data_IF_490970217708
#
_entry.id   IF_490970217708
#
_cell.length_a   1.000
_cell.length_b   1.000
_cell.length_c   1.000
_cell.angle_alpha   90.00
_cell.angle_beta   90.00
_cell.angle_gamma   90.00
#
_symmetry.space_group_name_H-M   'P 1'
#
loop_
_entity.id
_entity.type
_entity.pdbx_description
1 polymer ?
#
# COMPACT_ATOMS: atom_id res chain seq x y z
N UNK A 1 -5.50 -14.11 -5.12
CA UNK A 1 -4.92 -13.99 -3.49
C UNK A 1 -4.86 -12.75 -2.81
N UNK A 2 -4.15 -12.03 -3.18
CA UNK A 2 -3.49 -10.51 -2.94
C UNK A 2 -5.01 -9.57 -3.12
N UNK A 3 -5.44 -9.53 -4.50
CA UNK A 3 -6.49 -8.73 -4.84
C UNK A 3 -7.30 -9.15 -3.40
N UNK A 4 -8.13 -10.05 -3.14
CA UNK A 4 -8.84 -10.51 -2.47
C UNK A 4 -8.61 -10.19 -0.94
N UNK A 5 -7.48 -10.12 -0.18
CA UNK A 5 -7.01 -9.87 1.06
C UNK A 5 -7.10 -8.20 0.92
N UNK A 6 -6.55 -7.89 0.05
CA UNK A 6 -6.37 -6.70 -0.09
C UNK A 6 -7.56 -5.55 0.13
N UNK A 7 -8.83 -6.27 -0.78
CA UNK A 7 -10.27 -5.81 -0.77
C UNK A 7 -10.71 -6.10 0.49
N UNK A 8 -10.53 -7.37 1.54
CA UNK A 8 -11.20 -7.57 2.27
C UNK A 8 -10.69 -6.95 3.78
N UNK A 9 -9.23 -6.12 3.13
CA UNK A 9 -8.53 -5.56 4.40
C UNK A 9 -9.18 -4.05 3.79
N UNK A 10 -9.41 -3.56 2.97
CA UNK A 10 -9.76 -2.10 2.77
C UNK A 10 -11.27 -2.10 3.25
N UNK A 11 -12.08 -3.06 3.33
CA UNK A 11 -13.23 -3.19 3.73
C UNK A 11 -13.47 -3.34 5.39
N UNK A 12 -12.42 -4.14 5.64
CA UNK A 12 -12.23 -4.04 7.65
C UNK A 12 -11.45 -2.81 7.71
N UNK A 13 -10.40 -2.08 7.42
CA UNK A 13 -10.09 -0.64 7.58
C UNK A 13 -10.90 0.48 7.62
N UNK A 14 -11.68 0.17 6.40
CA UNK A 14 -13.25 1.42 6.45
C UNK A 14 -13.80 0.94 7.45
N UNK A 15 -14.30 -0.17 8.12
CA UNK A 15 -15.13 -0.37 9.40
C UNK A 15 -14.71 -0.06 10.24
N UNK A 16 -13.39 -0.56 10.43
CA UNK A 16 -12.51 -0.16 11.88
C UNK A 16 -12.17 1.09 12.07
N UNK A 17 -12.09 2.30 10.65
CA UNK A 17 -12.20 3.69 11.11
C UNK A 17 -13.20 3.67 11.62
N UNK A 18 -14.39 3.43 11.01
CA UNK A 18 -15.67 3.72 11.53
C UNK A 18 -15.68 3.39 12.92
N UNK A 19 -15.24 2.30 13.54
CA UNK A 19 -15.41 1.88 14.73
C UNK A 19 -14.84 1.85 15.86
N UNK A 20 -13.47 2.40 15.59
CA UNK A 20 -12.32 2.51 16.02
C UNK A 20 -12.39 4.31 16.09
N UNK A 21 -12.84 5.10 17.06
CA UNK A 21 -12.54 6.24 17.78
C UNK A 21 -11.31 6.84 17.83
N UNK A 22 -9.82 5.93 17.41
CA UNK A 22 -8.64 5.83 17.04
C UNK A 22 -8.62 7.66 16.50
N UNK A 23 -7.71 8.27 17.57
CA UNK A 23 -7.38 9.34 16.95
C UNK A 23 -6.69 9.34 15.79
N UNK A 24 -6.32 10.13 14.56
CA UNK A 24 -5.56 10.22 13.55
C UNK A 24 -4.38 10.06 13.52
N UNK A 25 -3.24 10.50 14.67
CA UNK A 25 -2.37 10.24 15.43
C UNK A 25 -1.99 8.82 15.25
N UNK A 26 -2.75 7.93 16.61
CA UNK A 26 -2.73 6.33 16.30
C UNK A 26 -2.52 5.80 15.00
N UNK A 27 -3.38 6.72 14.12
CA UNK A 27 -3.04 5.91 12.38
C UNK A 27 -1.89 6.30 11.68
N UNK A 28 -1.51 7.19 11.94
CA UNK A 28 -0.27 7.96 11.56
C UNK A 28 0.66 7.18 11.96
N UNK A 29 0.78 6.96 13.32
CA UNK A 29 1.99 6.34 13.58
C UNK A 29 1.96 5.00 13.38
N UNK A 30 1.10 4.54 13.52
CA UNK A 30 0.76 2.51 13.18
C UNK A 30 1.25 2.49 11.25
N UNK A 31 1.14 3.54 10.77
CA UNK A 31 1.52 3.75 9.20
C UNK A 31 2.71 3.74 8.94
N UNK A 32 3.67 4.57 9.45
CA UNK A 32 4.93 5.03 9.76
C UNK A 32 5.49 3.79 10.54
N UNK A 33 5.05 2.96 11.97
CA UNK A 33 5.71 1.84 11.79
C UNK A 33 6.00 0.67 10.71
N UNK A 34 4.77 0.65 10.09
CA UNK A 34 4.34 -0.38 9.05
C UNK A 34 5.38 -0.08 7.67
N UNK A 35 5.10 1.60 7.70
CA UNK A 35 6.06 1.98 6.21
C UNK A 35 7.49 1.27 6.53
N UNK A 36 8.10 2.29 7.90
CA UNK A 36 9.80 1.30 8.07
C UNK A 36 9.98 0.33 8.15
N UNK A 37 8.90 -0.57 8.50
CA UNK A 37 9.32 -2.26 8.35
C UNK A 37 9.19 -2.42 7.15
N UNK A 38 8.12 -2.01 6.34
CA UNK A 38 8.15 -2.14 5.13
C UNK A 38 9.17 -1.95 3.63
N UNK A 39 10.21 -1.01 4.18
CA UNK A 39 11.49 -0.24 3.48
C UNK A 39 12.24 -1.56 4.21
N UNK A 40 12.49 -1.62 5.61
CA UNK A 40 13.39 -2.60 6.33
C UNK A 40 13.54 -4.24 5.40
N UNK A 41 12.22 -4.33 5.14
CA UNK A 41 11.91 -5.57 4.81
C UNK A 41 12.11 -5.75 3.19
N UNK A 42 11.97 -4.81 2.74
CA UNK A 42 12.53 -4.31 0.93
C UNK A 42 14.21 -4.68 0.95
N UNK A 43 14.80 -3.92 1.69
CA UNK A 43 16.21 -3.78 1.79
C UNK A 43 16.68 -5.16 2.26
N UNK A 44 15.94 -5.73 3.00
CA UNK A 44 16.73 -7.05 3.90
C UNK A 44 17.27 -7.81 3.37
N UNK A 45 17.57 -8.17 1.79
CA UNK A 45 18.67 -8.92 1.32
C UNK A 45 19.28 -8.40 1.32
N UNK A 46 19.90 -7.11 1.35
CA UNK A 46 21.33 -6.08 1.24
C UNK A 46 21.62 -6.15 2.84
N UNK A 47 20.63 -6.60 3.86
CA UNK A 47 21.22 -6.38 5.46
C UNK A 47 21.42 -7.78 6.20
N UNK A 48 20.36 -8.74 5.84
CA UNK A 48 20.63 -9.41 6.12
C UNK A 48 20.23 -10.82 5.22
N UNK A 49 21.01 -11.38 4.22
CA UNK A 49 20.81 -12.19 3.20
C UNK A 49 20.26 -13.51 3.77
N UNK A 50 20.67 -14.38 5.01
CA UNK A 50 20.56 -15.64 5.44
C UNK A 50 19.16 -15.58 5.93
N UNK A 51 18.35 -14.53 6.53
CA UNK A 51 17.25 -14.35 6.73
C UNK A 51 16.52 -14.23 5.57
N UNK A 52 16.69 -13.46 3.85
CA UNK A 52 15.98 -13.25 3.28
C UNK A 52 15.63 -14.46 2.52
N UNK A 53 16.61 -16.22 2.31
CA UNK A 53 16.79 -16.85 1.94
C UNK A 53 15.65 -17.82 3.04
N UNK A 54 15.43 -17.61 3.90
CA UNK A 54 14.38 -18.58 5.00
C UNK A 54 13.15 -17.65 4.52
N UNK A 55 13.04 -16.61 4.58
CA UNK A 55 11.31 -16.08 3.96
C UNK A 55 10.65 -16.52 2.94
N UNK A 56 10.23 -17.60 3.32
CA UNK A 56 9.51 -18.56 2.11
C UNK A 56 8.22 -17.58 1.94
N UNK A 57 7.88 -17.19 0.52
CA UNK A 57 6.54 -16.62 -0.28
C UNK A 57 5.63 -17.61 0.27
N UNK A 58 4.85 -17.57 1.54
CA UNK A 58 3.67 -18.39 1.89
C UNK A 58 2.72 -17.55 1.17
N UNK A 59 2.25 -17.77 0.38
CA UNK A 59 0.58 -17.28 -0.06
C UNK A 59 -0.04 -16.46 1.19
N UNK A 60 0.04 -17.37 2.15
CA UNK A 60 -0.73 -16.63 3.65
C UNK A 60 -0.08 -15.64 4.33
N UNK A 61 0.95 -15.71 4.59
CA UNK A 61 1.67 -14.76 4.89
C UNK A 61 1.78 -13.29 3.99
N UNK A 62 2.10 -13.22 2.74
CA UNK A 62 1.69 -12.54 1.50
C UNK A 62 0.34 -12.03 1.78
N UNK A 63 -0.64 -12.65 1.87
CA UNK A 63 -2.09 -12.11 2.03
C UNK A 63 -2.68 -11.94 3.38
N UNK A 64 -1.96 -11.71 4.33
CA UNK A 64 -1.80 -11.10 5.62
C UNK A 64 -1.19 -9.97 5.64
N UNK A 65 -0.28 -9.91 5.37
CA UNK A 65 1.08 -8.79 4.89
C UNK A 65 -0.51 -7.39 4.16
N UNK A 66 -0.55 -8.10 3.03
CA UNK A 66 -1.72 -7.45 2.65
C UNK A 66 -3.07 -6.66 2.74
N UNK A 67 -3.83 -7.40 3.54
CA UNK A 67 -4.74 -7.14 4.44
C UNK A 67 -4.40 -5.98 5.54
N UNK A 68 -3.42 -6.66 6.28
CA UNK A 68 -2.48 -5.48 7.21
C UNK A 68 -2.26 -4.63 7.01
N UNK A 69 -1.61 -4.27 5.47
CA UNK A 69 -0.69 -2.99 4.87
C UNK A 69 -2.86 -2.16 4.53
N UNK A 70 -3.58 -2.70 3.77
CA UNK A 70 -4.64 -2.02 3.06
C UNK A 70 -5.73 -1.49 4.57
N UNK A 71 -5.69 -2.59 5.33
CA UNK A 71 -6.59 -1.99 6.94
C UNK A 71 -5.66 -0.91 7.30
N UNK A 72 -4.84 -0.39 7.57
CA UNK A 72 -3.68 0.73 7.66
C UNK A 72 -4.23 1.83 7.10
N UNK A 73 -3.92 1.69 5.75
CA UNK A 73 -4.15 2.69 4.60
C UNK A 73 -5.24 3.52 4.46
N UNK A 74 -6.41 2.13 4.44
CA UNK A 74 -7.68 2.54 4.11
C UNK A 74 -8.14 3.41 5.26
N UNK A 75 -7.54 3.23 6.97
CA UNK A 75 -7.71 4.07 8.02
C UNK A 75 -7.50 5.65 7.72
N UNK A 76 -6.58 6.13 6.73
CA UNK A 76 -5.78 6.91 6.40
C UNK A 76 -6.85 7.39 5.10
N UNK A 77 -8.14 7.18 4.96
CA UNK A 77 -8.69 7.29 3.80
C UNK A 77 -7.80 7.38 2.39
N UNK A 78 -6.82 6.48 2.31
CA UNK A 78 -5.92 5.90 1.13
C UNK A 78 -6.02 4.11 0.94
N UNK A 79 -5.17 3.89 -0.20
CA UNK A 79 -5.03 2.37 -0.73
C UNK A 79 -3.97 1.98 -0.34
N UNK A 80 -3.78 0.59 0.63
CA UNK A 80 -2.47 0.34 0.60
C UNK A 80 -1.36 -0.20 -0.26
N UNK A 81 -1.61 0.04 -1.45
CA UNK A 81 -1.18 -0.25 -3.07
C UNK A 81 0.71 0.12 -2.86
N UNK A 82 0.77 1.20 -1.87
CA UNK A 82 2.10 1.95 -1.63
C UNK A 82 2.95 1.20 -1.09
N UNK A 83 2.17 0.27 -0.28
CA UNK A 83 3.08 -0.49 0.75
C UNK A 83 3.24 -2.20 -0.18
N UNK A 84 2.55 -2.64 -1.18
CA UNK A 84 2.64 -4.15 -1.39
C UNK A 84 3.84 -4.06 -2.46
N UNK A 85 4.80 -2.75 -3.38
CA UNK A 85 5.51 -2.95 -3.98
C UNK A 85 7.25 -3.59 -3.11
N UNK A 86 6.90 -2.70 -1.92
CA UNK A 86 8.00 -3.22 -0.82
C UNK A 86 8.08 -4.70 -0.26
N UNK A 87 6.37 -4.76 -0.01
CA UNK A 87 6.52 -5.90 0.85
C UNK A 87 6.23 -6.99 0.23
N UNK A 88 6.49 -7.05 -1.04
CA UNK A 88 6.44 -7.89 -1.75
C UNK A 88 7.60 -8.62 -2.55
N UNK A 89 8.77 -7.45 -2.40
CA UNK A 89 9.85 -7.67 -2.44
C UNK A 89 10.94 -8.21 -0.96
N UNK A 90 10.10 -7.82 0.25
CA UNK A 90 10.46 -8.67 1.57
C UNK A 90 10.43 -10.48 0.76
N UNK A 91 9.53 -10.45 -0.07
CA UNK A 91 9.27 -12.35 -0.11
C UNK A 91 9.86 -12.50 -1.31
N UNK A 92 11.06 -11.74 -1.66
CA UNK A 92 11.61 -12.43 -2.71
C UNK A 92 11.29 -12.24 -4.16
N UNK A 93 10.36 -11.61 -4.19
CA UNK A 93 9.58 -11.55 -5.18
C UNK A 93 10.58 -10.20 -5.98
N UNK A 94 10.81 -10.63 -7.80
CA UNK A 94 11.15 -9.74 -8.73
C UNK A 94 10.38 -8.39 -8.39
N UNK A 95 11.12 -7.43 -8.44
CA UNK A 95 10.70 -6.29 -7.81
C UNK A 95 9.82 -5.22 -9.22
N UNK A 96 10.09 -5.58 -10.63
CA UNK A 96 8.93 -5.54 -11.82
C UNK A 96 8.11 -6.35 -11.85
N UNK A 97 7.28 -7.58 -11.56
CA UNK A 97 6.45 -8.24 -10.73
C UNK A 97 6.28 -7.78 -9.54
N UNK A 98 6.75 -7.46 -8.67
CA UNK A 98 6.19 -6.74 -7.39
C UNK A 98 5.43 -5.26 -7.83
N UNK A 99 6.13 -4.57 -8.46
CA UNK A 99 5.48 -3.15 -8.73
C UNK A 99 4.25 -3.37 -9.43
N UNK A 100 3.85 -4.30 -10.56
CA UNK A 100 3.09 -4.67 -11.68
C UNK A 100 1.68 -5.37 -10.95
N UNK A 101 2.57 -6.46 -9.72
CA UNK A 101 0.80 -6.49 -9.19
C UNK A 101 0.67 -5.51 -7.92
N UNK A 102 1.16 -4.56 -7.36
CA UNK A 102 0.79 -3.62 -6.74
C UNK A 102 -0.08 -2.55 -7.19
N UNK A 103 0.44 -2.44 -8.28
CA UNK A 103 -0.24 -1.42 -9.56
C UNK A 103 -1.80 -1.65 -10.01
N UNK A 104 -1.23 -3.09 -9.64
CA UNK A 104 -2.81 -3.96 -10.50
C UNK A 104 -4.32 -4.06 -9.04
N UNK A 105 -3.22 -4.47 -8.31
CA UNK A 105 -3.96 -3.96 -6.56
C UNK A 105 -5.10 -2.61 -6.05
N UNK A 106 -3.91 -1.76 -6.64
CA UNK A 106 -4.14 -0.59 -6.54
C UNK A 106 -5.49 0.00 -7.02
N UNK A 107 -5.55 -0.48 -8.36
CA UNK A 107 -6.55 0.21 -9.32
C UNK A 107 -7.76 -0.50 -8.61
N UNK A 108 -7.69 -2.05 -8.11
CA UNK A 108 -9.20 -2.88 -7.95
C UNK A 108 -9.69 -1.96 -6.13
N UNK A 109 -8.56 -2.17 -5.61
CA UNK A 109 -8.84 -1.81 -4.07
C UNK A 109 -9.39 -0.42 -4.14
N UNK A 110 -8.73 0.71 -5.23
CA UNK A 110 -9.28 2.32 -5.28
C UNK A 110 -10.86 2.20 -5.98
N UNK A 111 -11.20 1.31 -6.62
CA UNK A 111 -12.22 0.83 -6.80
C UNK A 111 -13.34 0.26 -5.98
N UNK A 112 -12.76 0.07 -4.78
CA UNK A 112 -13.97 -1.33 -4.49
C UNK A 112 -13.92 0.00 -3.01
N UNK A 113 -12.78 1.05 -2.95
CA UNK A 113 -12.75 2.21 -1.90
C UNK A 113 -14.16 3.62 -2.50
N UNK A 114 -13.53 4.02 -3.72
CA UNK A 114 -14.31 5.18 -4.39
C UNK A 114 -16.15 4.22 -3.99
N UNK A 115 -16.22 3.19 -4.56
CA UNK A 115 -17.83 2.48 -4.31
C UNK A 115 -18.09 2.12 -2.68
N UNK A 116 -17.35 2.54 -1.84
CA UNK A 116 -17.48 2.11 -0.24
C UNK A 116 -17.71 3.65 0.49
N UNK A 117 -17.09 4.44 -0.25
CA UNK A 117 -17.03 5.82 0.53
C UNK A 117 -18.56 6.59 -0.62
N UNK A 118 -18.44 6.25 -1.70
CA UNK A 118 -19.70 6.95 -2.25
C UNK A 118 -20.98 6.30 -1.75
N UNK A 119 -21.28 5.01 -1.45
CA UNK A 119 -22.14 4.26 -0.77
C UNK A 119 -22.42 4.78 0.51
N UNK A 120 -21.70 5.22 0.78
CA UNK A 120 -22.01 5.69 2.54
C UNK A 120 -21.77 7.33 2.68
N UNK A 121 -22.21 8.00 1.28
CA UNK A 121 -22.22 9.32 1.59
C UNK A 121 -21.53 10.61 1.59
N UNK A 122 -20.04 9.98 1.68
CA UNK A 122 -18.96 10.31 2.39
C UNK A 122 -18.05 10.80 0.96
N UNK A 123 -18.29 10.36 -0.22
CA UNK A 123 -17.44 10.76 -1.39
C UNK A 123 -18.41 11.63 -2.76
N UNK A 124 -18.33 13.09 -2.75
CA UNK A 124 -18.97 13.17 -3.85
C UNK A 124 -18.49 12.21 -5.71
N UNK A 125 -19.56 11.86 -6.02
CA UNK A 125 -19.20 11.18 -8.03
C UNK A 125 -18.29 11.94 -8.27
N UNK A 126 -17.82 13.02 -8.01
CA UNK A 126 -16.75 13.78 -9.12
C UNK A 126 -15.61 13.10 -8.41
N UNK A 127 -15.44 13.24 -7.44
CA UNK A 127 -14.06 13.07 -6.79
C UNK A 127 -13.61 11.45 -7.06
N UNK A 128 -14.81 10.15 -6.56
CA UNK A 128 -15.05 9.24 -7.04
C UNK A 128 -14.21 9.01 -8.70
N UNK A 129 -14.79 9.93 -9.39
CA UNK A 129 -14.00 9.81 -10.84
C UNK A 129 -12.90 9.92 -10.83
N UNK A 130 -12.22 11.19 -10.52
CA UNK A 130 -10.88 11.68 -10.52
C UNK A 130 -9.95 10.57 -9.85
N UNK A 131 -10.89 9.66 -8.51
CA UNK A 131 -9.71 9.10 -8.24
C UNK A 131 -9.27 7.85 -9.31
N UNK A 132 -10.27 7.81 -9.57
CA UNK A 132 -10.50 6.24 -10.19
C UNK A 132 -9.61 6.32 -11.71
N UNK A 133 -9.98 7.85 -12.49
CA UNK A 133 -8.95 7.80 -13.24
C UNK A 133 -7.68 8.16 -13.54
N UNK A 134 -7.49 9.09 -12.27
CA UNK A 134 -6.12 9.33 -11.80
C UNK A 134 -5.38 8.04 -11.22
N UNK A 135 -5.89 6.81 -10.62
CA UNK A 135 -5.23 5.53 -10.61
C UNK A 135 -4.95 4.84 -11.70
N UNK A 136 -6.38 4.84 -12.74
CA UNK A 136 -5.84 4.28 -13.97
C UNK A 136 -4.44 4.59 -14.90
N UNK A 137 -4.47 6.05 -14.60
CA UNK A 137 -3.23 6.71 -15.44
C UNK A 137 -2.39 6.61 -15.11
N UNK A 138 -2.00 6.58 -13.53
CA UNK A 138 -0.54 6.42 -12.55
C UNK A 138 -0.51 5.10 -12.60
N UNK A 139 -1.42 4.10 -12.42
CA UNK A 139 -0.90 2.70 -13.17
C UNK A 139 -0.75 2.40 -13.78
N UNK A 140 -0.61 2.99 -15.02
CA UNK A 140 -0.63 2.65 -16.17
C UNK A 140 0.68 3.32 -16.74
N UNK A 141 1.07 4.42 -16.31
CA UNK A 141 2.27 5.21 -16.61
C UNK A 141 3.28 4.63 -15.73
N UNK A 142 2.89 4.41 -14.17
CA UNK A 142 3.70 4.08 -13.17
C UNK A 142 4.88 2.49 -13.72
N UNK A 143 3.55 1.98 -14.55
CA UNK A 143 3.52 0.81 -15.01
C UNK A 143 4.51 0.31 -16.08
N UNK A 144 4.53 1.59 -16.97
CA UNK A 144 5.27 1.57 -18.44
C UNK A 144 7.10 2.25 -17.37
N UNK A 145 7.01 2.79 -17.05
CA UNK A 145 8.01 3.45 -16.03
C UNK A 145 8.79 2.56 -15.84
N UNK A 146 8.29 1.55 -14.71
CA UNK A 146 8.38 0.48 -13.98
C UNK A 146 9.57 -0.48 -15.24
N UNK A 147 9.13 -0.52 -16.04
CA UNK A 147 9.24 -1.57 -17.37
C UNK A 147 10.79 -1.41 -17.79
N UNK A 148 11.27 0.11 -18.00
CA UNK A 148 12.59 0.92 -18.30
C UNK A 148 13.79 0.73 -17.39
N UNK A 149 13.20 0.68 -16.34
CA UNK A 149 14.03 1.07 -14.97
C UNK A 149 14.76 -0.17 -14.33
N UNK A 150 16.00 0.20 -13.83
CA UNK A 150 16.85 -0.87 -13.74
C UNK A 150 15.97 -1.53 -11.85
N UNK A 151 16.10 -2.72 -11.66
CA UNK A 151 15.61 -3.18 -10.25
C UNK A 151 16.27 -2.19 -9.50
N UNK A 152 17.60 -1.82 -8.99
CA UNK A 152 17.89 -0.55 -8.17
C UNK A 152 17.08 0.72 -7.97
N UNK A 153 16.87 1.13 -9.04
CA UNK A 153 16.57 2.40 -9.26
C UNK A 153 15.03 1.96 -8.61
N UNK A 154 14.16 1.08 -8.84
CA UNK A 154 13.06 0.89 -8.62
C UNK A 154 12.83 0.67 -7.40
N UNK A 155 13.58 0.15 -6.53
CA UNK A 155 14.10 -0.32 -4.93
C UNK A 155 14.25 1.27 -4.07
N UNK A 156 15.00 1.69 -4.93
CA UNK A 156 15.03 2.98 -4.03
C UNK A 156 14.16 3.73 -4.48
N UNK A 157 13.46 4.09 -5.35
CA UNK A 157 12.77 5.17 -5.39
C UNK A 157 11.28 4.65 -4.72
N UNK A 158 11.16 3.74 -4.75
CA UNK A 158 9.80 3.31 -4.18
C UNK A 158 9.83 3.03 -2.52
N UNK A 159 11.60 2.81 -1.84
CA UNK A 159 11.85 3.29 -0.27
C UNK A 159 11.28 4.64 -0.20
N UNK A 160 11.69 5.81 -1.14
CA UNK A 160 11.66 7.07 -0.93
C UNK A 160 10.17 7.25 -1.29
N UNK A 161 9.12 7.30 -2.09
CA UNK A 161 7.95 7.39 -1.87
C UNK A 161 7.45 6.85 -0.45
N UNK A 162 7.49 5.33 -0.44
CA UNK A 162 6.44 5.13 0.91
C UNK A 162 7.25 6.18 2.32
N UNK A 163 8.64 6.54 2.54
CA UNK A 163 8.83 7.34 3.65
C UNK A 163 8.22 8.69 3.53
N UNK A 164 8.36 9.41 2.44
CA UNK A 164 7.39 10.93 1.85
C UNK A 164 6.43 10.53 2.08
N UNK A 165 5.60 9.22 1.73
CA UNK A 165 4.00 8.96 2.42
C UNK A 165 3.97 8.70 3.50
N UNK A 166 4.95 8.60 4.11
CA UNK A 166 4.96 7.91 5.68
C UNK A 166 4.76 9.40 6.95
N UNK A 167 5.80 10.30 5.97
CA UNK A 167 6.37 11.76 6.70
C UNK A 167 4.83 12.62 6.29
N UNK A 168 4.14 12.83 5.21
CA UNK A 168 3.04 13.43 4.75
C UNK A 168 1.96 13.58 6.03
N UNK A 169 1.76 12.08 5.78
CA UNK A 169 0.88 11.30 6.85
C UNK A 169 0.58 11.85 8.46
N UNK A 170 2.45 11.68 9.01
CA UNK A 170 2.32 12.28 10.09
C UNK A 170 2.12 13.68 10.47
N UNK A 171 2.87 14.28 9.09
CA UNK A 171 2.78 15.81 9.52
C UNK A 171 1.28 15.86 9.49
N UNK A 172 0.08 15.96 8.34
CA UNK A 172 -0.92 16.04 8.37
C UNK A 172 -1.57 15.67 10.19
N UNK A 173 -1.68 14.26 10.66
CA UNK A 173 -1.76 13.99 11.88
C UNK A 173 -1.75 14.67 13.35
N UNK A 174 -0.53 15.94 12.68
CA UNK A 174 0.23 16.75 14.05
C UNK A 174 -1.08 18.25 13.67
N UNK A 175 -0.81 18.67 12.56
CA UNK A 175 -2.21 19.85 12.49
C UNK A 175 -3.37 19.68 11.93
N UNK A 176 -3.87 18.73 12.48
CA UNK A 176 -5.22 18.21 12.64
C UNK A 176 -5.67 18.01 13.93
#
# INVERSE_FOLDING_TARGET
EMAIGGSIGMLAGTAVTFWLSASALSMAIMFVVVSIMSVVGMNLSHIAPNLSDELSPSKRAVAAAALGANTLAAMKGGSGASLYGPLLKTFNVNIHRAIATSLFVATITSTVGVFLYWSQGQLLLVEGIAVLVGSLLGSRVGSLVSLDTESKWLEVGLSVAVIILASITLLKALFV
#
